data_IF_848590766460
#
_entry.id   IF_848590766460
#
_cell.length_a   1.000
_cell.length_b   1.000
_cell.length_c   1.000
_cell.angle_alpha   90.00
_cell.angle_beta   90.00
_cell.angle_gamma   90.00
#
_symmetry.space_group_name_H-M   'P 1'
#
loop_
_entity.id
_entity.type
_entity.pdbx_description
1 polymer ?
#
# COMPACT_ATOMS: atom_id res chain seq x y z
N UNK A 1 14.79 -10.14 42.77
CA UNK A 1 13.88 -10.98 42.34
C UNK A 1 13.86 -10.81 41.07
N UNK A 2 14.11 -11.69 39.88
CA UNK A 2 14.15 -11.61 38.55
C UNK A 2 13.02 -10.97 37.81
N UNK A 3 13.82 -9.84 37.18
CA UNK A 3 12.73 -8.99 36.80
C UNK A 3 12.20 -8.72 35.60
N UNK A 4 12.24 -10.15 34.66
CA UNK A 4 11.69 -11.07 34.04
C UNK A 4 12.38 -11.71 32.97
N UNK A 5 11.99 -13.50 33.28
CA UNK A 5 12.66 -13.89 32.62
C UNK A 5 11.57 -14.34 31.57
N UNK A 6 12.54 -13.49 30.32
CA UNK A 6 12.05 -13.23 28.80
C UNK A 6 12.74 -14.99 27.84
N UNK A 7 13.97 -15.44 28.51
CA UNK A 7 14.62 -16.64 28.09
C UNK A 7 15.32 -15.85 26.47
N UNK A 8 15.57 -16.76 25.95
CA UNK A 8 16.07 -17.16 24.30
C UNK A 8 15.07 -16.23 23.28
N UNK A 9 14.68 -15.13 22.99
CA UNK A 9 13.45 -15.29 22.67
C UNK A 9 14.30 -14.11 21.04
N UNK A 10 13.33 -14.86 19.53
CA UNK A 10 13.97 -13.80 18.73
C UNK A 10 13.87 -12.09 18.95
N UNK A 11 14.59 -11.42 17.62
CA UNK A 11 14.63 -10.30 17.50
C UNK A 11 13.07 -9.77 16.80
N UNK A 12 12.25 -9.31 17.68
CA UNK A 12 11.27 -8.36 16.90
C UNK A 12 11.05 -7.03 16.40
N UNK A 13 10.81 -6.79 15.40
CA UNK A 13 10.90 -5.29 14.92
C UNK A 13 10.29 -4.63 15.91
N UNK A 14 10.21 -3.10 16.02
CA UNK A 14 9.98 -2.15 16.93
C UNK A 14 8.62 -1.72 16.71
N UNK A 15 8.22 -2.10 15.30
CA UNK A 15 6.46 -1.97 15.03
C UNK A 15 5.43 -3.35 15.54
N UNK A 16 6.21 -3.57 15.73
CA UNK A 16 5.56 -5.02 16.73
C UNK A 16 5.15 -4.80 17.85
N UNK A 17 6.21 -3.78 19.12
CA UNK A 17 5.75 -3.32 20.50
C UNK A 17 4.68 -2.71 20.22
N UNK A 18 4.02 -2.07 19.33
CA UNK A 18 3.08 -1.00 19.31
C UNK A 18 2.20 -1.50 18.67
N UNK A 19 0.50 -2.54 18.84
CA UNK A 19 -0.33 -2.76 17.73
C UNK A 19 -0.83 -1.46 16.63
N UNK A 20 -0.79 -0.45 17.31
CA UNK A 20 -1.16 0.76 16.45
C UNK A 20 -0.36 1.10 15.05
N UNK A 21 0.93 1.29 15.60
CA UNK A 21 1.89 1.22 15.07
C UNK A 21 1.75 0.13 13.60
N UNK A 22 1.96 -1.44 13.88
CA UNK A 22 1.85 -1.90 13.36
C UNK A 22 0.30 -2.36 12.08
N UNK A 23 -0.39 -1.89 12.84
CA UNK A 23 -1.61 -1.56 11.80
C UNK A 23 -1.61 -0.45 11.01
N UNK A 24 -1.72 1.03 11.24
CA UNK A 24 -1.20 2.23 10.66
C UNK A 24 -0.22 1.68 9.04
N UNK A 25 0.80 0.64 9.54
CA UNK A 25 2.11 0.31 8.69
C UNK A 25 1.23 -1.00 7.54
N UNK A 26 0.66 -1.51 8.32
CA UNK A 26 0.02 -2.48 7.49
C UNK A 26 -1.03 -1.90 6.44
N UNK A 27 -1.71 -0.93 6.59
CA UNK A 27 -2.29 0.06 6.23
C UNK A 27 -2.06 0.55 4.74
N UNK A 28 -0.58 0.99 5.38
CA UNK A 28 0.30 2.40 4.48
C UNK A 28 0.55 1.18 2.96
N UNK A 29 0.99 0.27 3.90
CA UNK A 29 1.55 -0.94 2.80
C UNK A 29 0.43 -1.63 1.44
N UNK A 30 -0.47 -1.82 2.43
CA UNK A 30 -1.80 -2.20 1.41
C UNK A 30 -2.53 -1.20 0.47
N UNK A 31 -2.22 0.18 0.80
CA UNK A 31 -2.79 1.60 0.06
C UNK A 31 -1.90 1.42 -1.48
N UNK A 32 -0.40 1.60 -0.73
CA UNK A 32 0.41 1.61 -2.37
C UNK A 32 0.32 0.43 -3.03
N UNK A 33 -0.30 -0.64 -2.22
CA UNK A 33 -0.07 -2.07 -3.30
C UNK A 33 -0.99 -1.71 -4.27
N UNK A 34 -2.67 -1.41 -3.41
CA UNK A 34 -3.38 -1.60 -4.38
C UNK A 34 -3.43 -0.58 -5.65
N UNK A 35 -2.95 0.86 -5.24
CA UNK A 35 -2.53 1.89 -6.31
C UNK A 35 -1.66 1.29 -7.51
N UNK A 36 -0.85 0.19 -7.40
CA UNK A 36 -0.16 -0.59 -8.20
C UNK A 36 -1.29 -1.55 -9.08
N UNK A 37 -2.49 -1.86 -8.72
CA UNK A 37 -2.88 -3.55 -9.21
C UNK A 37 -4.07 -2.41 -9.77
N UNK A 38 -4.86 -0.96 -9.11
CA UNK A 38 -6.14 -0.39 -9.94
C UNK A 38 -5.70 1.33 -9.87
N UNK A 39 -6.21 1.66 -10.92
CA UNK A 39 -6.27 3.10 -11.08
C UNK A 39 -7.20 3.84 -10.13
N UNK A 40 -6.80 4.68 -9.02
CA UNK A 40 -7.83 5.75 -8.51
C UNK A 40 -8.69 6.39 -9.16
N UNK A 41 -9.88 7.11 -8.39
CA UNK A 41 -10.75 8.06 -9.35
C UNK A 41 -9.72 9.33 -8.95
N UNK A 42 -9.67 9.84 -10.16
CA UNK A 42 -8.66 11.10 -10.23
C UNK A 42 -10.05 12.45 -10.43
N UNK A 43 -10.12 13.11 -9.90
CA UNK A 43 -11.35 14.30 -9.62
C UNK A 43 -10.35 15.38 -10.63
N UNK A 44 -10.55 15.82 -11.44
CA UNK A 44 -9.99 17.27 -12.18
C UNK A 44 -9.84 18.02 -11.52
N UNK A 45 -9.10 18.43 -10.82
CA UNK A 45 -9.08 20.17 -9.81
C UNK A 45 -8.23 21.19 -11.07
N UNK A 46 -7.33 20.96 -11.55
CA UNK A 46 -6.95 21.99 -12.74
C UNK A 46 -7.24 21.39 -14.25
N UNK A 47 -6.66 22.37 -15.25
CA UNK A 47 -7.18 22.30 -16.60
C UNK A 47 -6.36 20.96 -16.83
N UNK A 48 -6.67 20.15 -18.22
CA UNK A 48 -5.60 18.94 -18.90
C UNK A 48 -4.61 19.55 -18.76
N UNK A 49 -3.62 18.60 -18.77
CA UNK A 49 -2.49 18.73 -18.94
C UNK A 49 -1.65 17.75 -19.96
N UNK A 50 -2.39 16.92 -20.42
CA UNK A 50 -1.86 15.60 -21.08
C UNK A 50 -1.79 14.58 -19.63
N UNK A 51 -1.58 13.22 -20.78
CA UNK A 51 -1.15 12.10 -19.77
C UNK A 51 -0.21 12.02 -19.21
N UNK A 52 0.16 12.20 -18.03
CA UNK A 52 1.65 12.24 -17.12
C UNK A 52 2.42 11.17 -17.43
N UNK A 53 2.03 9.87 -17.36
CA UNK A 53 2.18 8.34 -17.24
C UNK A 53 2.58 8.08 -18.68
N UNK A 54 1.81 8.81 -19.83
CA UNK A 54 1.97 8.11 -20.98
C UNK A 54 1.01 7.86 -21.65
N UNK A 55 0.57 7.52 -22.86
CA UNK A 55 0.06 6.52 -23.53
C UNK A 55 -0.14 5.16 -24.05
N UNK A 56 0.10 4.22 -24.02
CA UNK A 56 -0.02 2.81 -24.51
C UNK A 56 -1.08 2.78 -25.36
N UNK A 57 -0.77 2.54 -26.77
CA UNK A 57 -1.30 1.95 -28.19
C UNK A 57 -2.11 0.68 -28.07
N UNK A 58 -0.97 -0.22 -27.39
CA UNK A 58 -1.24 -1.62 -27.45
C UNK A 58 -2.27 -2.19 -26.57
N UNK A 59 -2.28 -1.38 -25.40
CA UNK A 59 -3.02 -1.85 -24.83
C UNK A 59 -4.38 -2.13 -23.85
N UNK A 60 -4.85 -2.96 -24.25
CA UNK A 60 -6.52 -2.88 -24.52
C UNK A 60 -6.56 -3.13 -22.78
N UNK A 61 -7.73 -2.82 -22.10
CA UNK A 61 -8.10 -3.24 -20.55
C UNK A 61 -9.16 -3.26 -20.29
N UNK A 62 -10.24 -3.55 -21.44
CA UNK A 62 -11.88 -3.69 -21.54
C UNK A 62 -12.23 -5.13 -20.67
N UNK A 63 -13.13 -4.82 -20.25
CA UNK A 63 -13.46 -6.23 -19.75
C UNK A 63 -14.74 -6.76 -20.51
N UNK A 64 -14.47 -8.05 -21.81
CA UNK A 64 -15.33 -9.13 -22.59
C UNK A 64 -16.53 -9.52 -21.80
N UNK A 65 -17.49 -9.13 -22.69
CA UNK A 65 -18.67 -9.74 -22.44
C UNK A 65 -19.03 -11.08 -23.14
N UNK A 66 -19.24 -12.00 -22.60
CA UNK A 66 -19.74 -13.45 -23.01
C UNK A 66 -21.13 -13.73 -23.08
#
# INVERSE_FOLDING_TARGET
MIAKNKGLTPKRKKEYRNPRVRNRMKFRKAKIRRKGQVREVVREIKRYDGEASGISANVVRSIKLK
#
